data_IF_910601143786
#
_entry.id   IF_910601143786
#
_cell.length_a   1.000
_cell.length_b   1.000
_cell.length_c   1.000
_cell.angle_alpha   90.00
_cell.angle_beta   90.00
_cell.angle_gamma   90.00
#
_symmetry.space_group_name_H-M   'P 1'
#
loop_
_entity.id
_entity.type
_entity.pdbx_description
1 polymer ?
#
# COMPACT_ATOMS: atom_id res chain seq x y z
N UNK A 1 -9.72 -10.31 -7.07
CA UNK A 1 -8.79 -8.45 -6.85
C UNK A 1 -9.78 -7.93 -6.37
N UNK A 2 -11.64 -7.85 -6.36
CA UNK A 2 -12.55 -7.16 -5.97
C UNK A 2 -12.22 -6.93 -4.96
N UNK A 3 -12.42 -8.09 -3.75
CA UNK A 3 -12.12 -8.55 -2.22
C UNK A 3 -10.70 -7.73 -1.65
N UNK A 4 -9.50 -8.19 -2.74
CA UNK A 4 -8.67 -7.63 -2.08
C UNK A 4 -8.69 -6.09 -2.03
N UNK A 5 -8.88 -5.40 -2.91
CA UNK A 5 -9.14 -4.09 -3.08
C UNK A 5 -9.84 -3.39 -2.40
N UNK A 6 -10.88 -3.37 -1.78
CA UNK A 6 -11.41 -3.24 -0.46
C UNK A 6 -10.58 -3.50 0.66
N UNK A 7 -10.23 -4.93 1.08
CA UNK A 7 -9.51 -5.36 2.12
C UNK A 7 -8.43 -4.31 2.50
N UNK A 8 -7.74 -4.04 1.47
CA UNK A 8 -6.39 -2.84 1.28
C UNK A 8 -6.42 -1.40 2.17
N UNK A 9 -7.81 -1.53 0.89
CA UNK A 9 -8.61 0.13 1.49
C UNK A 9 -8.75 0.20 2.76
N UNK A 10 -10.06 -0.73 3.51
CA UNK A 10 -10.00 -0.53 4.96
C UNK A 10 -8.77 -0.88 5.82
N UNK A 11 -8.13 -1.96 5.40
CA UNK A 11 -6.83 -1.83 6.66
C UNK A 11 -5.89 -0.50 6.48
N UNK A 12 -5.63 0.02 4.87
CA UNK A 12 -5.37 1.30 4.85
C UNK A 12 -6.00 2.78 6.06
N UNK A 13 -7.62 2.61 6.00
CA UNK A 13 -8.66 3.75 6.84
C UNK A 13 -7.89 2.91 8.23
N UNK A 14 -7.98 1.67 8.58
CA UNK A 14 -8.23 1.29 10.04
C UNK A 14 -6.52 1.95 10.76
N UNK A 15 -5.30 1.60 9.82
CA UNK A 15 -4.28 2.28 10.34
C UNK A 15 -4.21 3.48 10.21
N UNK A 16 -4.39 4.36 9.20
CA UNK A 16 -4.53 5.15 9.64
C UNK A 16 -5.21 5.91 10.85
N UNK A 17 -6.27 5.61 10.82
CA UNK A 17 -7.11 5.80 12.15
C UNK A 17 -6.49 5.91 13.84
N UNK A 18 -5.83 4.58 13.31
CA UNK A 18 -4.99 3.84 14.92
C UNK A 18 -3.58 4.99 15.03
N UNK A 19 -3.22 5.83 13.59
CA UNK A 19 -1.89 6.68 13.81
C UNK A 19 -0.93 5.23 13.20
N UNK A 20 -0.80 4.19 12.44
CA UNK A 20 0.00 3.58 12.08
C UNK A 20 0.18 4.14 10.44
N UNK A 21 1.10 5.74 10.93
CA UNK A 21 1.19 6.39 9.64
C UNK A 21 2.10 5.79 8.42
N UNK A 22 3.33 5.14 8.98
CA UNK A 22 3.99 4.38 8.42
C UNK A 22 3.97 3.18 7.80
N UNK A 23 2.51 2.28 7.99
CA UNK A 23 2.05 1.57 7.90
C UNK A 23 1.00 1.29 7.14
N UNK A 24 -0.02 2.42 6.84
CA UNK A 24 -0.87 3.28 6.18
C UNK A 24 -0.23 3.42 4.62
N UNK A 25 0.65 3.72 5.13
CA UNK A 25 1.82 5.01 3.16
C UNK A 25 2.06 3.94 3.14
N UNK A 26 2.77 2.44 3.72
CA UNK A 26 2.56 1.23 2.62
C UNK A 26 1.63 0.82 2.39
N UNK A 27 0.50 0.49 2.92
CA UNK A 27 -1.08 0.09 2.62
C UNK A 27 -1.39 1.00 1.35
N UNK A 28 -1.09 2.05 1.37
CA UNK A 28 -1.91 2.85 0.44
C UNK A 28 -1.36 2.89 -0.73
N UNK A 29 -0.40 2.62 -1.28
CA UNK A 29 0.86 2.12 -2.39
C UNK A 29 0.29 0.73 -2.98
N UNK A 30 -0.51 0.04 -2.48
CA UNK A 30 -0.87 -1.54 -3.01
C UNK A 30 -2.16 -0.43 -4.07
N UNK A 31 -2.76 -0.08 -3.83
CA UNK A 31 -3.68 0.73 -3.73
C UNK A 31 -3.99 0.62 -5.28
N UNK A 32 -2.37 1.34 -5.74
CA UNK A 32 -2.79 1.60 -7.40
C UNK A 32 -2.84 0.50 -8.56
N UNK A 33 -2.89 -0.83 -8.15
CA UNK A 33 -3.09 -2.24 -8.46
C UNK A 33 -4.57 -2.05 -8.49
N UNK A 34 -5.35 -1.38 -7.49
CA UNK A 34 -6.86 -1.74 -8.01
C UNK A 34 -7.62 -0.33 -8.60
N UNK A 35 -6.84 0.58 -9.29
CA UNK A 35 -7.42 1.72 -9.30
C UNK A 35 -8.36 1.70 -10.43
N UNK A 36 -8.50 0.37 -10.95
CA UNK A 36 -9.40 0.32 -12.37
C UNK A 36 -10.92 -0.27 -10.98
N UNK A 37 -10.69 -0.61 -9.90
CA UNK A 37 -11.88 -1.38 -9.28
C UNK A 37 -12.16 0.16 -8.14
N UNK A 38 -11.39 0.65 -7.86
CA UNK A 38 -11.69 1.79 -6.54
C UNK A 38 -12.18 3.28 -7.19
N UNK A 39 -11.35 3.22 -7.99
CA UNK A 39 -11.47 5.06 -9.20
C UNK A 39 -10.04 5.99 -8.47
N UNK A 40 -9.62 6.30 -9.39
CA UNK A 40 -8.04 7.24 -9.46
C UNK A 40 -8.68 8.09 -8.35
N UNK A 41 -9.66 8.76 -8.28
CA UNK A 41 -9.76 10.05 -7.18
C UNK A 41 -9.52 9.38 -5.74
N UNK A 42 -10.06 8.33 -5.54
CA UNK A 42 -10.79 7.02 -4.26
C UNK A 42 -8.92 6.80 -4.05
N UNK A 43 -8.22 6.41 -4.59
CA UNK A 43 -6.66 5.94 -4.30
C UNK A 43 -6.03 6.85 -4.44
N UNK A 44 -5.94 7.77 -5.18
CA UNK A 44 -5.13 8.99 -4.61
C UNK A 44 -5.25 10.06 -4.05
N UNK A 45 -6.63 9.94 -3.56
CA UNK A 45 -6.53 10.95 -2.32
C UNK A 45 -6.12 10.43 -1.25
N UNK A 46 -6.11 8.92 -0.86
CA UNK A 46 -5.85 7.98 0.34
C UNK A 46 -4.28 7.97 -0.04
N UNK A 47 -3.86 8.08 -1.30
CA UNK A 47 -2.21 8.14 -0.76
C UNK A 47 -1.84 9.65 -0.20
N UNK A 48 -1.94 10.34 -0.52
CA UNK A 48 -2.47 11.93 -0.25
C UNK A 48 -1.85 12.14 1.49
N UNK A 49 -3.36 11.42 1.61
CA UNK A 49 -3.72 11.63 3.47
C UNK A 49 -2.40 10.95 4.09
N UNK A 50 -2.64 9.42 3.49
CA UNK A 50 -1.00 9.09 3.82
C UNK A 50 0.24 9.11 4.10
N UNK A 51 0.74 9.43 2.85
CA UNK A 51 2.07 10.48 2.67
C UNK A 51 1.85 11.57 3.43
N UNK A 52 1.07 12.76 3.21
CA UNK A 52 1.24 13.63 4.32
C UNK A 52 1.37 13.56 5.86
N UNK A 53 0.50 12.34 6.45
CA UNK A 53 0.69 12.11 7.67
C UNK A 53 2.01 11.70 7.99
N UNK A 54 2.40 10.77 6.65
CA UNK A 54 3.68 9.95 7.16
C UNK A 54 5.05 10.79 7.08
N UNK A 55 4.59 12.36 6.56
CA UNK A 55 5.51 13.12 5.88
C UNK A 55 6.49 12.98 5.02
N UNK A 56 6.28 11.62 3.80
CA UNK A 56 6.62 11.04 2.80
C UNK A 56 6.18 12.79 1.68
N UNK A 57 6.20 13.22 1.76
CA UNK A 57 5.92 14.77 0.26
C UNK A 57 6.53 14.39 -0.56
N UNK A 58 7.12 13.67 -1.03
CA UNK A 58 7.65 13.22 -2.58
C UNK A 58 6.44 12.39 -3.20
N UNK A 59 5.86 11.57 -2.24
CA UNK A 59 4.65 10.74 -2.54
C UNK A 59 3.41 11.73 -2.46
N UNK A 60 3.31 12.48 -1.48
CA UNK A 60 1.98 13.72 -1.41
C UNK A 60 2.15 14.27 -2.60
N UNK A 61 3.24 15.19 -3.04
CA UNK A 61 2.84 15.97 -4.05
C UNK A 61 2.82 15.25 -5.53
N UNK A 62 3.10 14.28 -6.08
CA UNK A 62 2.86 13.23 -6.58
C UNK A 62 1.54 13.00 -6.69
N UNK A 63 0.60 12.18 -6.07
CA UNK A 63 -0.92 12.04 -5.65
C UNK A 63 -1.81 13.32 -6.28
N UNK A 64 -1.01 14.96 -5.50
CA UNK A 64 -1.96 15.85 -5.53
C UNK A 64 -1.65 16.24 -7.37
N UNK A 65 -0.26 15.80 -7.59
CA UNK A 65 -0.17 16.04 -9.00
C UNK A 65 -1.09 14.92 -10.15
N UNK A 66 -1.50 14.27 -9.98
CA UNK A 66 -2.38 13.35 -10.63
C UNK A 66 -3.93 13.65 -10.52
N UNK A 67 -4.29 13.90 -9.40
CA UNK A 67 -5.44 14.55 -8.38
C UNK A 67 -5.78 15.69 -9.34
N UNK A 68 -5.13 16.69 -9.62
CA UNK A 68 -5.15 17.65 -10.18
C UNK A 68 -5.01 17.69 -11.77
N UNK A 69 -4.64 16.54 -12.73
CA UNK A 69 -4.14 16.59 -13.98
C UNK A 69 -5.11 15.28 -14.66
N UNK A 70 -5.61 14.64 -13.61
CA UNK A 70 -6.67 13.49 -14.69
C UNK A 70 -7.93 13.74 -15.06
N UNK A 71 -8.25 13.95 -16.32
CA UNK A 71 -9.41 14.35 -16.57
C UNK A 71 -10.58 13.69 -16.23
N UNK A 72 -10.72 12.27 -15.42
CA UNK A 72 -11.86 11.75 -15.48
C UNK A 72 -12.35 12.14 -14.11
N UNK A 73 -11.46 13.29 -12.95
CA UNK A 73 -12.23 14.37 -11.88
C UNK A 73 -12.31 15.14 -12.24
N UNK A 74 -13.74 15.69 -11.77
CA UNK A 74 -14.42 16.99 -11.63
C UNK A 74 -13.34 17.87 -11.64
N UNK A 75 -13.47 19.07 -12.59
CA UNK A 75 -12.83 20.08 -12.81
C UNK A 75 -12.72 20.83 -11.79
N UNK A 76 -14.02 21.41 -10.49
CA UNK A 76 -13.82 22.14 -9.78
C UNK A 76 -12.84 21.30 -8.85
N UNK A 77 -12.91 20.05 -8.55
CA UNK A 77 -11.62 19.06 -7.56
C UNK A 77 -10.84 19.29 -7.95
N UNK A 78 -10.41 19.03 -9.16
CA UNK A 78 -8.99 19.32 -9.59
C UNK A 78 -8.01 20.65 -9.91
N UNK A 79 -8.89 22.04 -9.65
CA UNK A 79 -8.52 23.32 -9.11
C UNK A 79 -8.39 23.53 -7.51
N UNK A 80 -9.00 22.71 -7.11
CA UNK A 80 -8.71 22.37 -5.36
C UNK A 80 -7.69 21.78 -4.84
N UNK A 81 -7.06 20.60 -5.86
CA UNK A 81 -6.37 19.89 -5.43
C UNK A 81 -4.90 20.97 -6.25
N UNK A 82 -5.06 21.43 -7.10
CA UNK A 82 -3.90 22.14 -7.43
C UNK A 82 -3.60 23.25 -6.45
N UNK A 83 -4.53 23.63 -6.24
CA UNK A 83 -4.57 25.17 -5.00
C UNK A 83 -3.84 24.35 -3.60
N UNK A 84 -4.45 23.60 -3.40
CA UNK A 84 -3.68 22.65 -2.56
C UNK A 84 -2.13 22.24 -1.96
N UNK A 85 -1.63 22.10 -3.38
CA UNK A 85 -0.53 21.36 -3.42
C UNK A 85 0.01 23.22 -3.53
N UNK A 86 -0.08 24.29 -4.02
CA UNK A 86 0.05 25.00 -4.22
C UNK A 86 0.79 25.83 -2.81
N UNK A 87 -0.47 25.72 -1.88
CA UNK A 87 -0.61 26.65 -1.10
C UNK A 87 0.66 25.96 0.26
N UNK A 88 0.42 24.38 0.68
CA UNK A 88 1.39 23.46 0.67
C UNK A 88 3.07 23.98 0.41
N UNK A 89 3.16 23.93 -0.74
CA UNK A 89 4.86 24.00 -1.25
C UNK A 89 5.30 24.84 -1.04
N UNK A 90 4.32 26.22 -1.06
CA UNK A 90 4.99 27.65 -1.54
C UNK A 90 5.10 28.12 -0.24
N UNK A 91 4.35 27.82 0.87
CA UNK A 91 4.10 28.07 2.12
C UNK A 91 4.95 27.41 3.06
N UNK A 92 4.92 25.75 2.71
CA UNK A 92 6.25 25.37 3.41
C UNK A 92 7.50 24.42 2.28
N UNK A 93 8.59 24.32 3.46
CA UNK A 93 9.89 23.40 2.52
C UNK A 93 9.78 22.17 3.36
N UNK A 94 8.90 21.31 3.01
CA UNK A 94 9.19 19.84 3.58
C UNK A 94 9.71 19.33 3.58
N UNK A 95 10.48 18.76 4.70
CA UNK A 95 11.49 17.41 4.39
C UNK A 95 10.96 16.12 4.73
N UNK A 96 10.95 15.44 3.85
CA UNK A 96 10.91 13.83 3.70
C UNK A 96 11.10 13.06 4.86
N UNK A 97 10.50 12.52 5.21
CA UNK A 97 10.60 11.22 6.11
C UNK A 97 12.19 10.16 5.58
N UNK A 98 13.47 10.05 6.03
CA UNK A 98 14.21 9.17 5.82
C UNK A 98 13.41 7.22 5.45
N UNK A 99 13.98 6.94 4.17
CA UNK A 99 13.51 6.01 3.54
C UNK A 99 14.65 5.05 3.63
N UNK A 100 14.04 3.33 3.88
CA UNK A 100 14.74 2.51 4.19
C UNK A 100 15.02 1.80 2.62
N UNK A 101 15.51 1.22 2.46
CA UNK A 101 16.21 0.15 0.83
C UNK A 101 16.48 -0.79 1.14
N UNK A 102 15.60 -1.72 0.36
CA UNK A 102 16.25 -3.00 0.20
C UNK A 102 16.60 -3.91 -0.93
N UNK A 103 17.20 -4.85 -1.31
CA UNK A 103 17.73 -5.20 -2.58
C UNK A 103 16.23 -5.67 -2.89
N UNK A 104 16.17 -5.57 -4.27
CA UNK A 104 15.08 -6.49 -5.07
C UNK A 104 15.23 -8.00 -4.54
N UNK A 105 14.12 -8.87 -4.54
CA UNK A 105 13.92 -10.07 -4.20
C UNK A 105 13.63 -11.07 -5.63
N UNK A 106 14.17 -10.08 -6.98
CA UNK A 106 14.68 -11.09 -8.20
C UNK A 106 15.85 -11.29 -7.72
N UNK A 107 16.76 -12.36 -8.09
CA UNK A 107 18.00 -13.17 -7.80
C UNK A 107 19.38 -12.80 -8.94
N UNK A 108 18.32 -11.92 -9.97
CA UNK A 108 18.96 -11.67 -11.37
C UNK A 108 19.11 -10.02 -11.39
N UNK A 109 18.32 -9.14 -10.40
CA UNK A 109 18.24 -7.90 -10.01
C UNK A 109 18.74 -7.62 -8.44
N UNK A 110 19.54 -6.99 -8.73
CA UNK A 110 19.93 -6.48 -7.40
C UNK A 110 20.00 -5.30 -6.89
N UNK A 111 19.01 -4.24 -7.62
CA UNK A 111 18.48 -2.92 -7.32
C UNK A 111 17.88 -2.37 -6.22
N UNK A 112 18.69 -1.31 -6.06
CA UNK A 112 17.93 -1.09 -4.63
C UNK A 112 16.18 -0.60 -4.40
N UNK A 113 15.21 -1.39 -4.04
CA UNK A 113 13.76 -0.41 -3.93
C UNK A 113 13.66 0.23 -2.50
N UNK A 114 12.54 1.04 -2.52
CA UNK A 114 12.47 2.15 -1.39
C UNK A 114 11.26 0.76 -0.64
N UNK A 115 11.01 0.59 0.78
CA UNK A 115 10.33 0.40 1.47
C UNK A 115 8.65 0.56 1.42
N UNK A 116 8.39 1.73 0.32
CA UNK A 116 7.06 1.96 0.03
C UNK A 116 7.11 1.54 -1.76
N UNK A 117 7.92 1.12 -1.67
CA UNK A 117 7.97 0.62 -3.18
C UNK A 117 7.11 -1.17 -3.39
N UNK A 118 5.88 -1.30 -4.54
CA UNK A 118 5.05 -2.16 -4.80
C UNK A 118 5.43 -3.27 -5.58
N UNK A 119 6.30 -2.43 -6.53
CA UNK A 119 7.19 -3.24 -7.76
C UNK A 119 8.99 -2.47 -7.69
N UNK A 120 9.54 -3.25 -8.10
CA UNK A 120 11.08 -3.10 -8.75
C UNK A 120 11.28 -1.80 -10.31
N UNK A 121 11.81 -1.21 -10.22
CA UNK A 121 11.56 -0.05 -11.48
C UNK A 121 12.36 -0.39 -12.40
N UNK A 122 13.62 -1.19 -11.92
CA UNK A 122 14.65 -1.86 -13.14
C UNK A 122 13.94 -2.90 -13.68
N UNK A 123 13.19 -4.43 -13.23
CA UNK A 123 13.49 -5.23 -13.72
C UNK A 123 11.94 -5.66 -13.48
N UNK A 124 11.08 -4.65 -13.11
CA UNK A 124 9.37 -4.89 -13.07
C UNK A 124 9.02 -5.80 -12.30
N UNK A 125 9.63 -6.71 -10.86
CA UNK A 125 9.09 -7.84 -10.63
C UNK A 125 7.82 -6.41 -9.60
N UNK A 126 7.21 -7.62 -9.59
CA UNK A 126 5.95 -7.05 -8.55
C UNK A 126 6.02 -7.76 -7.06
N UNK A 127 6.07 -6.97 -5.87
CA UNK A 127 6.18 -7.55 -4.79
C UNK A 127 4.91 -8.23 -4.36
N UNK A 128 4.52 -9.26 -3.69
CA UNK A 128 3.29 -9.56 -3.07
C UNK A 128 2.66 -8.48 -1.92
N UNK A 129 1.77 -8.55 -1.26
CA UNK A 129 1.40 -7.73 0.14
C UNK A 129 1.04 -8.91 0.98
N UNK A 130 1.32 -8.44 2.09
CA UNK A 130 0.87 -8.94 3.67
C UNK A 130 -0.46 -8.63 3.57
N UNK A 131 -1.49 -9.37 3.38
CA UNK A 131 -2.70 -9.29 3.83
C UNK A 131 -3.63 -8.51 5.13
N UNK A 132 -2.15 -9.10 5.84
CA UNK A 132 -2.72 -8.17 8.05
C UNK A 132 -1.81 -7.16 7.75
N UNK A 133 -0.92 -6.43 6.83
CA UNK A 133 0.04 -5.27 7.30
C UNK A 133 -0.01 -4.58 6.06
N UNK A 134 -0.16 -5.27 4.78
CA UNK A 134 0.05 -4.33 3.48
C UNK A 134 1.17 -3.97 3.00
N UNK A 135 2.34 -4.59 3.99
CA UNK A 135 3.53 -3.87 3.41
C UNK A 135 4.15 -5.56 2.32
N UNK A 136 5.08 -4.88 1.76
CA UNK A 136 5.96 -5.53 0.63
C UNK A 136 6.11 -6.85 1.22
N UNK A 137 6.41 -8.00 0.60
CA UNK A 137 7.01 -9.62 1.24
C UNK A 137 8.10 -8.95 0.17
N UNK A 138 9.16 -9.42 0.96
CA UNK A 138 11.14 -9.44 0.79
C UNK A 138 11.31 -10.59 0.38
N UNK A 139 10.95 -11.67 0.92
CA UNK A 139 11.38 -13.01 1.27
C UNK A 139 10.53 -14.10 1.35
N UNK A 140 10.96 -15.17 1.36
CA UNK A 140 10.06 -16.40 1.65
C UNK A 140 9.69 -16.27 2.78
N UNK A 141 9.66 -15.67 4.12
CA UNK A 141 9.15 -16.23 4.97
C UNK A 141 7.69 -15.33 5.19
N UNK A 142 6.88 -15.72 4.19
CA UNK A 142 5.62 -16.46 4.36
C UNK A 142 4.59 -17.08 4.72
N UNK A 143 3.26 -17.08 5.33
CA UNK A 143 2.13 -18.44 4.58
C UNK A 143 1.22 -17.72 3.78
N UNK A 144 0.79 -18.78 3.10
CA UNK A 144 0.02 -19.11 1.42
C UNK A 144 -1.46 -19.41 2.20
N UNK A 145 -2.23 -18.60 2.69
CA UNK A 145 -3.95 -19.49 2.11
C UNK A 145 -3.74 -20.18 1.40
N UNK A 146 -4.56 -21.64 1.84
CA UNK A 146 -4.83 -22.56 1.02
C UNK A 146 -6.46 -22.05 0.19
N UNK A 147 -7.05 -21.11 0.65
CA UNK A 147 -8.46 -21.08 -0.25
C UNK A 147 -8.28 -20.23 -1.16
N UNK A 148 -7.85 -18.89 -0.70
CA UNK A 148 -7.28 -17.45 -1.89
C UNK A 148 -5.99 -17.46 -2.57
N UNK A 149 -4.94 -18.44 -1.33
CA UNK A 149 -3.47 -18.10 -2.02
C UNK A 149 -3.15 -16.96 -1.58
N UNK A 150 -3.42 -15.89 -0.90
CA UNK A 150 -2.97 -14.78 -0.55
C UNK A 150 -1.81 -14.86 0.23
N UNK A 151 -1.08 -14.03 0.73
CA UNK A 151 0.48 -14.31 1.64
C UNK A 151 0.16 -13.11 2.61
N UNK A 152 0.70 -14.09 4.02
CA UNK A 152 1.10 -13.15 5.32
C UNK A 152 2.16 -13.85 5.31
N UNK A 153 3.01 -12.77 6.33
CA UNK A 153 4.14 -12.41 6.88
C UNK A 153 4.04 -13.40 8.02
N UNK A 154 5.22 -14.19 8.04
CA UNK A 154 4.90 -15.41 9.30
C UNK A 154 5.28 -15.17 10.50
N UNK A 155 6.34 -13.50 10.96
CA UNK A 155 5.93 -12.85 11.83
C UNK A 155 4.95 -11.96 12.12
N UNK A 156 4.68 -11.23 11.65
CA UNK A 156 3.37 -10.57 11.60
C UNK A 156 1.89 -11.71 12.69
N UNK A 157 1.81 -13.15 11.81
CA UNK A 157 1.26 -14.14 12.15
C UNK A 157 1.07 -14.18 13.43
N UNK A 158 2.99 -14.56 13.73
CA UNK A 158 3.11 -14.91 15.41
C UNK A 158 2.68 -13.59 16.45
N UNK A 159 2.30 -12.30 16.01
CA UNK A 159 2.44 -11.27 17.09
C UNK A 159 0.89 -10.49 17.17
N UNK A 160 0.55 -11.57 16.43
CA UNK A 160 -1.36 -11.69 16.52
C UNK A 160 -2.11 -12.93 15.86
N UNK A 161 -2.42 -13.58 17.07
CA UNK A 161 -3.23 -14.94 16.97
C UNK A 161 -4.54 -15.11 16.00
N UNK A 162 -4.20 -14.82 15.07
CA UNK A 162 -4.60 -14.74 13.84
C UNK A 162 -5.11 -16.30 13.17
N UNK A 163 -6.66 -17.21 13.47
CA UNK A 163 -6.40 -18.13 13.59
C UNK A 163 -6.97 -18.64 11.96
N UNK A 164 -7.63 -17.33 11.18
CA UNK A 164 -8.14 -17.31 9.83
C UNK A 164 -7.70 -16.02 8.96
N UNK A 165 -7.35 -17.16 7.55
CA UNK A 165 -7.44 -15.40 6.83
C UNK A 165 -8.11 -14.04 6.59
N UNK A 166 -7.67 -13.38 6.79
CA UNK A 166 -8.67 -11.70 6.67
C UNK A 166 -9.63 -11.51 5.97
N UNK A 167 -8.86 -12.09 4.77
CA UNK A 167 -9.73 -12.56 3.25
C UNK A 167 -10.87 -13.30 2.80
N UNK A 168 -10.47 -14.78 2.82
CA UNK A 168 -11.29 -15.68 2.87
C UNK A 168 -11.97 -16.16 4.47
N UNK A 169 -11.55 -16.04 5.50
CA UNK A 169 -11.92 -16.33 6.61
C UNK A 169 -11.66 -17.87 6.87
N UNK A 170 -11.16 -18.44 6.04
CA UNK A 170 -10.55 -19.86 6.20
C UNK A 170 -9.62 -20.04 7.33
N UNK A 171 -9.87 -20.83 8.04
CA UNK A 171 -8.38 -21.30 9.11
C UNK A 171 -7.26 -21.39 8.75
N UNK A 172 -6.02 -20.73 9.24
CA UNK A 172 -4.92 -20.82 8.12
C UNK A 172 -4.24 -21.80 8.80
N UNK A 173 -4.33 -22.81 9.89
CA UNK A 173 -3.63 -23.71 10.75
C UNK A 173 -4.66 -24.92 11.00
N UNK A 174 -5.67 -25.45 10.18
CA UNK A 174 -6.72 -26.52 10.47
C UNK A 174 -5.32 -27.63 9.37
N UNK A 175 -5.20 -28.41 9.57
CA UNK A 175 -4.59 -29.39 8.96
C UNK A 175 -5.45 -30.02 7.88
N UNK A 176 -5.56 -30.38 6.72
CA UNK A 176 -6.27 -31.53 5.98
C UNK A 176 -6.65 -32.50 7.53
N UNK A 177 -7.67 -32.88 7.30
CA UNK A 177 -8.17 -34.72 8.22
C UNK A 177 -7.65 -35.41 6.62
N UNK A 178 -6.60 -36.13 6.35
CA UNK A 178 -6.60 -37.30 5.58
C UNK A 178 -8.26 -37.64 5.50
N UNK A 179 -8.54 -37.74 4.52
CA UNK A 179 -9.50 -38.97 4.08
C UNK A 179 -8.54 -40.14 3.73
#
# INVERSE_FOLDING_TARGET
RGAEAYHYYLLCQVQLHKEEYKASCKTSMRLKFYEDILGTETVYRLIAICSYMNKCYKFFANALGILSNDSKINKNRRVKYKQLAKDFFLKTRPENIDEKFYKCPNEDCQEPISEYDTHCNACGYVMYGCVLSGRSILDNKYFKCKQCRNKTIKIEVKKKPFKHCPLCHVNLFEKKKDE
#
